data_IF_194950835887
#
_entry.id   IF_194950835887
#
_cell.length_a   1.000
_cell.length_b   1.000
_cell.length_c   1.000
_cell.angle_alpha   90.00
_cell.angle_beta   90.00
_cell.angle_gamma   90.00
#
_symmetry.space_group_name_H-M   'P 1'
#
loop_
_entity.id
_entity.type
_entity.pdbx_description
1 polymer ?
#
# COMPACT_ATOMS: atom_id res chain seq x y z
N UNK A 1 -15.65 -6.69 11.86
CA UNK A 1 -14.08 -6.98 13.27
C UNK A 1 -14.14 -5.29 13.88
N UNK A 2 -14.49 -4.36 13.86
CA UNK A 2 -14.62 -2.96 14.77
C UNK A 2 -15.04 -3.34 15.63
N UNK A 3 -16.77 -3.72 15.60
CA UNK A 3 -17.22 -4.32 16.57
C UNK A 3 -16.93 -5.19 17.70
N UNK A 4 -16.60 -6.26 17.11
CA UNK A 4 -15.55 -7.03 17.69
C UNK A 4 -14.60 -7.06 18.87
N UNK A 5 -13.68 -5.91 17.90
CA UNK A 5 -12.60 -5.17 19.21
C UNK A 5 -13.02 -4.28 20.10
N UNK A 6 -14.25 -3.78 19.92
CA UNK A 6 -15.52 -2.75 20.81
C UNK A 6 -15.33 -3.29 21.88
N UNK A 7 -16.29 -4.61 21.60
CA UNK A 7 -16.75 -5.71 22.74
C UNK A 7 -15.43 -6.00 23.23
N UNK A 8 -14.75 -6.72 23.28
CA UNK A 8 -13.22 -7.17 23.74
C UNK A 8 -12.40 -5.85 24.18
N UNK A 9 -12.94 -4.65 24.59
CA UNK A 9 -12.00 -3.12 24.84
C UNK A 9 -10.55 -3.10 24.03
N UNK A 10 -10.83 -3.69 22.92
CA UNK A 10 -9.37 -3.64 22.46
C UNK A 10 -8.76 -2.00 22.15
N UNK A 11 -7.61 -1.59 22.35
CA UNK A 11 -6.97 -0.34 21.88
C UNK A 11 -6.80 -0.03 20.61
N UNK A 12 -6.94 -1.47 19.70
CA UNK A 12 -7.31 -1.01 18.43
C UNK A 12 -8.37 -0.50 17.79
N UNK A 13 -9.83 -0.86 18.05
CA UNK A 13 -10.96 -0.71 18.02
C UNK A 13 -10.59 0.90 17.47
N UNK A 14 -10.06 2.13 18.00
CA UNK A 14 -10.34 3.26 17.65
C UNK A 14 -9.48 3.48 16.46
N UNK A 15 -8.61 2.86 16.20
CA UNK A 15 -7.61 2.68 14.74
C UNK A 15 -8.81 1.95 13.82
N UNK A 16 -9.69 1.85 13.75
CA UNK A 16 -10.64 1.71 12.86
C UNK A 16 -11.66 2.93 12.33
N UNK A 17 -11.38 3.86 13.32
CA UNK A 17 -11.90 5.36 13.58
C UNK A 17 -10.74 6.15 12.47
N UNK A 18 -9.64 5.93 12.70
CA UNK A 18 -8.48 7.13 12.34
C UNK A 18 -8.41 6.56 11.37
N UNK A 19 -9.07 8.37 10.17
CA UNK A 19 -9.08 7.90 8.52
C UNK A 19 -7.47 8.09 8.52
N UNK A 20 -6.45 8.46 9.34
CA UNK A 20 -4.71 9.01 8.50
C UNK A 20 -4.72 7.13 8.70
N UNK A 21 -4.73 6.20 9.75
CA UNK A 21 -4.16 5.15 10.21
C UNK A 21 -5.14 4.28 9.01
N UNK A 22 -6.05 3.94 8.78
CA UNK A 22 -6.82 3.62 7.57
C UNK A 22 -5.94 3.79 6.15
N UNK A 23 -5.81 4.99 5.65
CA UNK A 23 -4.72 5.26 5.09
C UNK A 23 -3.74 4.10 4.45
N UNK A 24 -2.87 4.85 5.62
CA UNK A 24 -1.73 4.03 6.00
C UNK A 24 -2.15 2.43 5.55
N UNK A 25 -2.76 1.92 5.93
CA UNK A 25 -3.18 0.46 6.06
C UNK A 25 -3.46 0.17 4.98
N UNK A 26 -3.99 1.05 4.23
CA UNK A 26 -4.19 0.67 2.87
C UNK A 26 -3.38 0.42 1.65
N UNK A 27 -2.43 1.40 1.84
CA UNK A 27 -1.16 1.66 1.02
C UNK A 27 -0.31 0.67 1.48
N UNK A 28 -0.15 0.23 3.02
CA UNK A 28 0.56 -1.34 3.20
C UNK A 28 -0.28 -2.23 1.86
N UNK A 29 -1.46 -2.64 2.46
CA UNK A 29 -2.59 -4.06 2.18
C UNK A 29 -1.72 -3.71 0.87
N UNK A 30 -1.41 -2.65 0.01
CA UNK A 30 -1.37 -2.73 -1.90
C UNK A 30 0.13 -3.26 -1.79
N UNK A 31 1.15 -2.67 -0.98
CA UNK A 31 2.71 -3.18 -1.21
C UNK A 31 2.51 -4.21 -0.96
N UNK A 32 2.36 -4.95 0.06
CA UNK A 32 2.23 -6.17 0.83
C UNK A 32 1.70 -7.06 -0.51
N UNK A 33 0.70 -7.11 -1.03
CA UNK A 33 0.14 -7.74 -2.36
C UNK A 33 1.08 -7.85 -3.20
N UNK A 34 1.46 -6.90 -3.45
CA UNK A 34 2.70 -6.66 -4.61
C UNK A 34 3.82 -7.77 -4.29
N UNK A 35 4.20 -7.70 -2.94
CA UNK A 35 5.69 -8.12 -2.70
C UNK A 35 4.70 -9.54 -2.35
N UNK A 36 3.38 -9.83 -2.13
CA UNK A 36 3.56 -11.26 -1.81
C UNK A 36 3.42 -11.80 -3.64
N UNK A 37 2.71 -11.36 -4.69
CA UNK A 37 2.85 -11.49 -5.78
C UNK A 37 3.89 -11.72 -6.43
N UNK A 38 5.29 -11.20 -5.86
CA UNK A 38 6.46 -11.38 -6.50
C UNK A 38 6.57 -12.78 -5.79
N UNK A 39 6.44 -12.77 -4.42
CA UNK A 39 7.04 -13.69 -3.54
C UNK A 39 6.79 -15.58 -3.80
N UNK A 40 5.88 -15.13 -4.56
CA UNK A 40 4.89 -16.56 -5.06
C UNK A 40 5.39 -16.60 -6.41
N UNK A 41 5.82 -15.90 -7.26
CA UNK A 41 6.32 -15.92 -8.83
C UNK A 41 7.77 -16.48 -8.10
N UNK A 42 8.36 -16.15 -7.35
CA UNK A 42 10.02 -16.87 -7.04
C UNK A 42 9.92 -18.19 -6.48
N UNK A 43 8.53 -18.37 -5.34
CA UNK A 43 7.95 -19.33 -4.84
C UNK A 43 7.75 -20.62 -6.01
N UNK A 44 7.62 -20.55 -7.11
CA UNK A 44 7.55 -21.27 -8.24
C UNK A 44 8.46 -22.38 -8.34
N UNK A 45 8.03 -23.82 -8.39
CA UNK A 45 8.64 -25.28 -8.72
C UNK A 45 9.92 -25.35 -9.58
N UNK A 46 10.65 -24.02 -10.80
CA UNK A 46 10.51 -24.28 -11.77
C UNK A 46 11.27 -22.56 -12.19
N UNK A 47 11.65 -21.90 -10.80
CA UNK A 47 12.16 -20.60 -11.18
C UNK A 47 13.51 -20.51 -10.79
N UNK A 48 14.07 -20.06 -12.87
CA UNK A 48 15.34 -19.76 -12.72
C UNK A 48 16.08 -19.02 -11.99
N UNK A 49 17.64 -18.90 -12.20
CA UNK A 49 17.89 -17.50 -11.28
C UNK A 49 17.97 -15.99 -12.54
N UNK A 50 17.96 -16.44 -13.89
CA UNK A 50 17.47 -15.91 -14.81
C UNK A 50 15.63 -15.01 -14.89
N UNK A 51 14.96 -15.76 -14.47
CA UNK A 51 13.41 -15.27 -13.26
C UNK A 51 13.33 -15.10 -12.40
N UNK A 52 14.17 -15.21 -11.37
CA UNK A 52 14.32 -14.95 -10.15
C UNK A 52 15.07 -12.89 -10.55
N UNK A 53 15.97 -12.84 -11.07
CA UNK A 53 16.55 -11.73 -11.47
C UNK A 53 15.63 -10.74 -12.47
N UNK A 54 14.77 -11.55 -13.43
CA UNK A 54 13.29 -10.70 -13.86
C UNK A 54 12.58 -10.26 -12.81
N UNK A 55 12.23 -10.91 -11.88
CA UNK A 55 10.95 -10.77 -11.23
C UNK A 55 11.42 -9.48 -10.31
N UNK A 56 12.77 -9.44 -9.44
CA UNK A 56 13.49 -8.62 -9.16
C UNK A 56 13.38 -7.38 -9.52
N UNK A 57 14.01 -7.48 -11.15
CA UNK A 57 14.41 -6.08 -11.78
C UNK A 57 12.60 -5.75 -12.08
N UNK A 58 11.74 -6.30 -12.45
CA UNK A 58 10.37 -6.19 -12.80
C UNK A 58 9.82 -5.46 -11.48
N UNK A 59 9.96 -5.53 -10.54
CA UNK A 59 9.20 -5.04 -9.12
C UNK A 59 9.96 -4.13 -8.64
N UNK A 60 11.41 -3.84 -8.80
CA UNK A 60 12.21 -2.18 -8.65
C UNK A 60 11.83 -1.55 -9.84
N UNK A 61 11.45 -1.92 -11.20
CA UNK A 61 11.05 -1.01 -11.89
C UNK A 61 9.67 -0.14 -11.40
N UNK A 62 8.27 -1.10 -10.99
CA UNK A 62 7.35 -1.14 -10.56
C UNK A 62 7.21 0.11 -9.89
N UNK A 63 8.62 0.12 -8.27
CA UNK A 63 8.62 0.69 -6.83
C UNK A 63 9.23 2.28 -8.08
N UNK A 64 10.20 2.40 -8.79
CA UNK A 64 10.80 3.65 -9.88
C UNK A 64 9.26 3.96 -10.29
N UNK A 65 8.69 3.41 -10.66
CA UNK A 65 7.32 4.10 -11.46
C UNK A 65 6.49 4.70 -10.46
N UNK A 66 5.99 3.78 -9.56
CA UNK A 66 5.06 4.16 -8.49
C UNK A 66 5.78 5.59 -7.40
N UNK A 67 6.80 5.95 -7.23
CA UNK A 67 7.75 7.16 -6.78
C UNK A 67 7.87 8.34 -8.00
N UNK A 68 7.75 8.14 -9.40
CA UNK A 68 7.31 9.36 -9.96
C UNK A 68 5.77 9.59 -10.02
N UNK A 69 4.78 8.16 -9.69
CA UNK A 69 3.45 8.95 -9.94
C UNK A 69 3.28 9.63 -8.09
N UNK A 70 3.23 9.22 -7.05
CA UNK A 70 3.19 9.99 -5.76
C UNK A 70 3.99 10.94 -6.08
N UNK A 71 5.15 11.70 -6.40
CA UNK A 71 5.64 12.81 -7.09
C UNK A 71 4.38 13.82 -7.71
N UNK A 72 3.65 12.96 -8.83
CA UNK A 72 2.31 13.93 -8.92
C UNK A 72 1.44 13.89 -8.48
N UNK A 73 1.00 13.49 -7.62
CA UNK A 73 -0.41 13.26 -6.32
C UNK A 73 -0.90 12.46 -6.94
N UNK A 74 -0.49 10.90 -7.68
CA UNK A 74 -1.27 10.13 -8.35
C UNK A 74 -0.82 8.85 -7.23
N UNK A 75 -2.51 8.29 -6.90
CA UNK A 75 -2.13 6.89 -6.21
C UNK A 75 -2.81 5.93 -6.91
N UNK A 76 -3.29 6.02 -8.11
CA UNK A 76 -3.92 4.92 -8.79
C UNK A 76 -3.26 3.45 -9.25
N UNK A 77 -1.78 3.47 -8.30
CA UNK A 77 -1.14 2.11 -8.25
C UNK A 77 -1.56 1.29 -6.80
N UNK A 78 -2.22 2.04 -6.33
CA UNK A 78 -3.07 1.21 -5.00
C UNK A 78 -4.23 1.31 -4.90
N UNK A 79 -4.57 0.14 -5.29
CA UNK A 79 -6.15 -0.08 -5.48
C UNK A 79 -7.01 0.49 -3.98
N UNK A 80 -6.48 -0.38 -3.17
CA UNK A 80 -7.21 -0.56 -1.96
C UNK A 80 -6.97 1.03 -1.39
N UNK A 81 -6.02 1.70 -1.66
CA UNK A 81 -5.85 3.13 -1.51
C UNK A 81 -6.57 4.21 -1.96
N UNK A 82 -6.96 4.11 -3.61
CA UNK A 82 -7.44 4.50 -4.50
C UNK A 82 -8.96 4.73 -4.00
N UNK A 83 -9.51 3.14 -3.51
CA UNK A 83 -10.85 3.13 -2.94
C UNK A 83 -11.32 3.59 -1.88
N UNK A 84 -10.21 3.82 -1.00
CA UNK A 84 -10.37 3.98 0.57
C UNK A 84 -10.74 5.98 0.05
N UNK A 85 -10.17 6.61 -0.27
CA UNK A 85 -9.67 7.63 -1.15
C UNK A 85 -11.38 8.24 -1.60
N UNK A 86 -11.55 7.55 -2.39
CA UNK A 86 -12.68 7.44 -3.20
C UNK A 86 -13.90 7.69 -2.36
N UNK A 87 -14.27 6.99 -1.45
CA UNK A 87 -15.09 6.84 -0.44
C UNK A 87 -15.20 7.58 0.50
N UNK A 88 -14.21 8.54 0.66
CA UNK A 88 -13.76 9.11 1.98
C UNK A 88 -13.51 11.21 1.52
N UNK A 89 -13.99 11.33 -0.02
CA UNK A 89 -13.57 12.14 -0.86
C UNK A 89 -13.71 13.45 -0.38
N UNK A 90 -14.62 13.62 0.65
CA UNK A 90 -14.70 14.87 1.38
C UNK A 90 -13.67 15.16 2.69
N UNK A 91 -12.70 14.49 3.21
CA UNK A 91 -12.16 15.24 4.61
C UNK A 91 -11.08 14.49 3.97
N UNK A 92 -10.55 13.55 2.84
CA UNK A 92 -8.70 13.11 2.33
C UNK A 92 -7.98 14.20 2.10
N UNK A 93 -8.51 15.37 1.63
CA UNK A 93 -7.31 16.36 1.02
C UNK A 93 -5.66 16.51 1.62
N UNK A 94 -6.05 17.18 2.61
CA UNK A 94 -4.55 17.68 3.27
C UNK A 94 -4.01 15.81 4.03
N UNK A 95 -4.74 14.85 4.23
CA UNK A 95 -4.50 13.53 4.58
C UNK A 95 -3.62 12.87 3.33
N UNK A 96 -4.25 13.14 2.29
CA UNK A 96 -3.39 12.80 0.56
C UNK A 96 -1.93 13.34 0.62
N UNK A 97 -2.09 14.69 1.39
CA UNK A 97 -0.54 15.58 0.97
C UNK A 97 0.43 14.90 1.96
N UNK A 98 0.16 14.58 3.18
CA UNK A 98 0.86 14.04 4.62
C UNK A 98 1.53 13.00 4.29
N UNK A 99 0.49 11.85 3.92
CA UNK A 99 0.04 10.12 3.22
C UNK A 99 1.36 10.31 1.93
N UNK A 100 1.22 11.18 0.99
CA UNK A 100 2.18 10.65 0.14
C UNK A 100 3.43 11.00 0.03
N UNK A 101 3.81 12.17 0.96
CA UNK A 101 5.23 12.47 1.32
C UNK A 101 5.54 11.15 1.98
N UNK A 102 4.59 10.72 3.20
CA UNK A 102 5.28 9.06 3.88
C UNK A 102 5.37 7.96 2.95
N UNK A 103 4.56 8.38 2.00
CA UNK A 103 5.05 7.22 0.79
C UNK A 103 5.85 7.09 -0.01
N UNK A 104 6.20 8.19 -0.46
CA UNK A 104 7.17 8.76 -1.32
C UNK A 104 8.54 8.53 -0.28
N UNK A 105 8.78 8.86 0.44
CA UNK A 105 9.98 8.38 1.50
C UNK A 105 10.50 7.09 1.44
N UNK A 106 9.27 6.37 2.00
CA UNK A 106 9.29 5.22 2.06
C UNK A 106 9.49 3.90 0.94
N UNK A 107 9.57 4.49 0.20
CA UNK A 107 9.64 3.81 -1.52
C UNK A 107 10.84 4.11 -2.03
N UNK A 108 11.29 5.25 -1.50
CA UNK A 108 13.31 5.86 -1.86
C UNK A 108 13.75 5.09 -1.18
N UNK A 109 13.26 4.45 0.18
CA UNK A 109 14.70 3.41 0.84
C UNK A 109 15.37 4.38 1.66
#
# INVERSE_FOLDING_TARGET
VQEFLEQKGSPFATKFTDKEWLARLCYLADIFAELNSGNLQLQGRNTTVIDAHHTVTAFLGKLRLWIRRLEKGVIAQFPTLDQFVEENSHDTGSLLQTINKEMSDHLKG
#
